data_IF_608497562544
#
_entry.id   IF_608497562544
#
_cell.length_a   1.000
_cell.length_b   1.000
_cell.length_c   1.000
_cell.angle_alpha   90.00
_cell.angle_beta   90.00
_cell.angle_gamma   90.00
#
_symmetry.space_group_name_H-M   'P 1'
#
loop_
_entity.id
_entity.type
_entity.pdbx_description
1 polymer ?
#
# COMPACT_ATOMS: atom_id res chain seq x y z
N UNK A 1 8.84 -0.91 4.06
CA UNK A 1 8.63 -1.37 2.83
C UNK A 1 7.91 -0.66 2.09
N UNK A 2 8.06 -0.81 0.62
CA UNK A 2 6.94 -0.23 -0.56
C UNK A 2 5.83 -1.34 -0.76
N UNK A 3 4.50 -1.25 -1.13
CA UNK A 3 3.57 -2.10 -1.16
C UNK A 3 3.79 -2.98 -1.70
N UNK A 4 4.58 -2.91 -3.25
CA UNK A 4 5.47 -3.86 -4.13
C UNK A 4 5.98 -4.64 -3.62
N UNK A 5 6.89 -4.29 -2.51
CA UNK A 5 8.09 -5.41 -1.92
C UNK A 5 7.70 -6.07 -1.15
N UNK A 6 6.57 -6.15 0.00
CA UNK A 6 5.64 -6.75 0.65
C UNK A 6 5.09 -7.62 0.00
N UNK A 7 4.19 -7.75 -1.42
CA UNK A 7 3.64 -8.52 -2.15
C UNK A 7 4.04 -9.73 -2.17
N UNK A 8 5.54 -10.16 -2.30
CA UNK A 8 5.54 -11.31 -2.85
C UNK A 8 5.54 -12.16 -1.04
N UNK A 9 6.14 -11.01 0.10
CA UNK A 9 6.39 -11.98 1.29
C UNK A 9 4.78 -12.00 2.03
N UNK A 10 3.62 -11.10 1.80
CA UNK A 10 2.30 -11.69 2.06
C UNK A 10 1.88 -13.67 1.14
N UNK A 11 2.48 -13.48 -0.33
CA UNK A 11 1.97 -14.75 -0.60
C UNK A 11 3.52 -15.33 0.35
N UNK A 12 4.26 -15.33 0.45
CA UNK A 12 5.14 -16.45 1.51
C UNK A 12 4.01 -16.59 2.91
N UNK A 13 3.86 -15.69 3.01
CA UNK A 13 3.10 -15.99 4.67
C UNK A 13 1.54 -16.65 4.67
N UNK A 14 1.17 -16.43 3.53
CA UNK A 14 -0.24 -17.20 3.26
C UNK A 14 0.05 -18.46 3.30
N UNK A 15 1.01 -18.58 2.39
CA UNK A 15 1.33 -20.09 2.08
C UNK A 15 1.61 -20.87 3.33
N UNK A 16 2.48 -20.06 4.14
CA UNK A 16 2.68 -20.98 5.40
C UNK A 16 1.94 -20.73 6.48
N UNK A 17 0.44 -20.27 6.44
CA UNK A 17 -0.72 -21.12 6.91
C UNK A 17 -0.98 -19.83 8.03
N UNK A 18 -0.57 -18.76 7.86
CA UNK A 18 -0.70 -17.37 8.35
C UNK A 18 -1.65 -16.89 8.08
N UNK A 19 -2.92 -16.51 9.03
CA UNK A 19 -4.52 -15.96 8.55
C UNK A 19 -4.47 -14.51 7.84
N UNK A 20 -5.61 -14.83 6.55
CA UNK A 20 -5.92 -13.15 5.52
C UNK A 20 -5.93 -12.39 6.71
N UNK A 21 -6.68 -12.20 7.82
CA UNK A 21 -5.97 -10.85 8.53
C UNK A 21 -5.00 -10.40 9.04
N UNK A 22 -3.62 -11.30 9.15
CA UNK A 22 -2.14 -11.15 9.66
C UNK A 22 -1.75 -10.54 8.64
N UNK A 23 -2.12 -10.93 7.27
CA UNK A 23 -1.78 -10.62 5.98
C UNK A 23 -1.89 -9.33 5.59
N UNK A 24 -2.93 -9.73 5.74
CA UNK A 24 -3.79 -7.58 4.64
C UNK A 24 -3.67 -6.90 6.45
N UNK A 25 -3.53 -6.95 7.53
CA UNK A 25 -2.82 -6.23 8.52
C UNK A 25 -1.20 -5.71 8.01
N UNK A 26 -0.17 -7.02 7.82
CA UNK A 26 0.90 -6.52 7.58
C UNK A 26 0.92 -5.83 6.03
N UNK A 27 -0.36 -5.96 5.23
CA UNK A 27 -0.19 -5.63 3.87
C UNK A 27 -0.58 -4.36 3.85
N UNK A 28 -0.89 -2.75 4.76
CA UNK A 28 -1.40 -2.02 5.14
C UNK A 28 -0.39 -1.28 6.22
N UNK A 29 0.34 -2.05 7.37
CA UNK A 29 1.03 -1.33 8.36
C UNK A 29 2.24 -0.82 7.64
N UNK A 30 2.73 -1.89 6.74
CA UNK A 30 4.43 -2.25 6.37
C UNK A 30 4.54 -0.68 5.48
N UNK A 31 3.56 -0.29 4.25
CA UNK A 31 4.23 1.17 3.84
C UNK A 31 3.69 2.19 4.77
N UNK A 32 2.72 2.18 5.51
CA UNK A 32 1.90 3.33 5.88
C UNK A 32 2.41 3.49 6.95
N UNK A 33 2.77 2.67 7.96
CA UNK A 33 3.62 2.73 9.40
C UNK A 33 4.91 3.55 9.63
N UNK A 34 5.68 3.23 8.40
CA UNK A 34 6.70 3.13 7.98
C UNK A 34 7.15 4.65 8.89
N UNK A 35 8.61 4.46 9.74
CA UNK A 35 8.99 5.46 10.65
C UNK A 35 9.01 7.03 9.74
N UNK A 36 9.67 6.33 8.63
CA UNK A 36 9.92 7.32 7.50
C UNK A 36 9.09 8.07 7.05
N UNK A 37 7.51 7.21 6.84
CA UNK A 37 6.17 8.07 5.80
C UNK A 37 6.13 8.92 7.05
N UNK A 38 5.77 8.04 8.49
CA UNK A 38 5.27 9.01 9.56
C UNK A 38 5.86 10.27 10.28
N UNK A 39 7.10 10.14 10.12
CA UNK A 39 7.92 11.22 10.29
C UNK A 39 7.56 12.12 9.09
N UNK A 40 7.86 11.96 7.53
CA UNK A 40 7.91 13.23 6.71
C UNK A 40 6.58 13.67 6.93
N UNK A 41 5.45 12.76 6.91
CA UNK A 41 4.10 13.52 7.15
C UNK A 41 3.43 13.72 8.40
N UNK A 42 4.57 14.00 9.67
CA UNK A 42 4.17 14.88 10.43
C UNK A 42 5.04 16.42 10.37
N UNK A 43 6.27 15.81 9.38
CA UNK A 43 6.79 17.18 9.19
C UNK A 43 6.28 18.22 8.15
N UNK A 44 5.78 17.86 7.06
CA UNK A 44 5.56 18.36 5.80
C UNK A 44 4.04 18.42 5.48
N UNK A 45 3.02 18.02 6.70
CA UNK A 45 1.52 18.32 6.61
C UNK A 45 1.30 18.94 7.84
N UNK A 46 0.14 19.81 8.08
CA UNK A 46 -0.59 20.20 9.41
C UNK A 46 -0.88 18.80 10.06
N UNK A 47 -0.72 19.01 11.70
CA UNK A 47 -1.09 17.66 12.09
C UNK A 47 -2.68 17.19 12.29
N UNK A 48 -3.59 17.97 11.90
CA UNK A 48 -4.87 17.13 11.47
C UNK A 48 -4.96 16.42 10.05
N UNK A 49 -4.10 16.68 9.30
CA UNK A 49 -4.15 16.19 8.27
C UNK A 49 -2.89 14.51 8.32
N UNK A 50 -2.38 14.65 9.83
CA UNK A 50 -0.78 13.50 9.32
C UNK A 50 -1.74 12.76 10.48
N UNK A 51 -3.11 13.03 11.51
CA UNK A 51 -3.82 12.13 12.08
C UNK A 51 -5.20 11.64 11.32
N UNK A 52 -5.26 11.74 10.46
CA UNK A 52 -6.59 11.70 9.45
C UNK A 52 -5.98 10.70 8.87
N UNK A 53 -5.12 10.54 8.13
CA UNK A 53 -4.24 9.42 7.28
C UNK A 53 -3.60 8.30 8.30
N UNK A 54 -3.07 8.67 9.67
CA UNK A 54 -2.85 7.66 10.75
C UNK A 54 -4.02 6.59 11.19
N UNK A 55 -5.06 7.94 11.43
CA UNK A 55 -6.58 7.10 12.05
C UNK A 55 -7.06 5.94 10.37
N UNK A 56 -6.98 6.53 9.47
CA UNK A 56 -7.46 5.71 8.53
C UNK A 56 -6.50 4.43 8.17
N UNK A 57 -5.34 4.41 8.59
CA UNK A 57 -4.65 3.26 8.54
C UNK A 57 -4.92 2.50 9.15
N UNK A 58 -4.76 2.97 10.73
CA UNK A 58 -5.78 2.21 11.72
C UNK A 58 -6.89 1.87 11.96
N UNK A 59 -8.20 2.33 11.41
CA UNK A 59 -9.18 1.67 10.73
C UNK A 59 -8.73 0.34 10.10
N UNK A 60 -8.31 0.24 8.97
CA UNK A 60 -7.80 -0.73 8.07
C UNK A 60 -7.05 -1.98 8.74
N UNK A 61 -6.48 -1.69 9.49
CA UNK A 61 -5.68 -2.81 10.26
C UNK A 61 -6.77 -3.35 11.62
N UNK A 62 -7.54 -2.30 12.45
CA UNK A 62 -7.98 -3.09 13.74
C UNK A 62 -9.24 -3.30 12.92
N UNK A 63 -9.82 -2.90 12.50
CA UNK A 63 -11.32 -2.80 11.56
C UNK A 63 -11.48 -3.38 10.46
N UNK A 64 -11.08 -3.12 9.24
CA UNK A 64 -11.15 -3.65 8.03
C UNK A 64 -10.63 -5.02 8.03
N UNK A 65 -9.62 -5.17 8.60
CA UNK A 65 -8.58 -6.82 8.58
C UNK A 65 -9.51 -7.80 9.23
N UNK A 66 -9.86 -7.89 10.19
CA UNK A 66 -10.56 -8.69 10.81
C UNK A 66 -11.82 -8.88 10.51
N UNK A 67 -12.52 -7.77 9.53
CA UNK A 67 -13.86 -7.98 9.70
C UNK A 67 -14.08 -8.92 8.15
N UNK A 68 -12.97 -8.59 7.53
CA UNK A 68 -12.96 -9.52 6.21
C UNK A 68 -12.48 -10.70 6.06
N UNK A 69 -11.62 -11.13 7.09
CA UNK A 69 -11.32 -12.64 7.36
C UNK A 69 -12.43 -13.14 8.54
N UNK A 70 -12.95 -12.54 8.97
CA UNK A 70 -14.46 -13.49 9.79
C UNK A 70 -15.34 -14.05 8.73
N UNK A 71 -15.15 -13.25 7.66
CA UNK A 71 -16.35 -13.63 6.35
C UNK A 71 -15.65 -14.51 5.57
N UNK A 72 -14.57 -14.96 5.56
CA UNK A 72 -13.79 -16.00 5.31
C UNK A 72 -13.47 -17.43 5.85
N UNK A 73 -14.58 -17.81 6.56
CA UNK A 73 -14.26 -18.60 7.23
C UNK A 73 -13.82 -20.05 6.32
N UNK A 74 -12.84 -20.22 6.49
CA UNK A 74 -12.17 -21.16 6.45
C UNK A 74 -11.54 -22.49 5.21
N UNK A 75 -10.48 -21.69 4.83
CA UNK A 75 -9.84 -22.61 3.65
C UNK A 75 -7.91 -22.42 3.94
N UNK A 76 -7.97 -22.28 5.68
CA UNK A 76 -6.61 -22.32 5.69
C UNK A 76 -6.20 -23.87 5.67
N UNK A 77 -6.56 -24.66 4.47
CA UNK A 77 -5.35 -25.21 4.34
C UNK A 77 -3.77 -25.26 5.15
N UNK A 78 -3.88 -26.16 6.48
CA UNK A 78 -2.81 -25.51 6.77
C UNK A 78 -1.37 -26.73 5.43
N UNK A 79 -1.25 -25.91 4.71
CA UNK A 79 -0.11 -26.71 4.26
C UNK A 79 0.97 -26.28 5.34
N UNK A 80 1.04 -27.26 6.38
CA UNK A 80 2.55 -27.87 6.83
C UNK A 80 3.21 -27.86 5.94
N UNK A 81 4.13 -26.89 5.06
CA UNK A 81 5.39 -27.91 5.18
C UNK A 81 6.13 -28.00 5.86
N UNK A 82 6.67 -29.21 5.56
CA UNK A 82 7.21 -29.99 6.60
C UNK A 82 8.57 -29.11 6.48
N UNK A 83 9.18 -28.37 7.08
CA UNK A 83 10.61 -28.03 7.33
C UNK A 83 10.88 -29.40 7.48
N UNK A 84 11.48 -29.73 6.88
CA UNK A 84 12.90 -30.14 7.10
C UNK A 84 14.22 -29.60 7.28
N UNK A 85 14.11 -29.92 8.48
CA UNK A 85 15.22 -29.24 8.83
C UNK A 85 16.57 -30.41 8.29
N UNK A 86 17.24 -31.00 7.13
CA UNK A 86 18.44 -31.45 7.05
C UNK A 86 18.92 -31.59 8.05
N UNK A 87 18.74 -33.10 8.92
CA UNK A 87 19.86 -33.30 10.04
C UNK A 87 21.34 -33.25 10.57
N UNK A 88 21.81 -33.03 9.04
CA UNK A 88 23.52 -33.39 9.14
C UNK A 88 24.37 -32.01 7.65
N UNK A 89 23.60 -31.07 7.66
CA UNK A 89 24.35 -29.91 7.50
C UNK A 89 25.34 -28.93 8.20
N UNK A 90 26.60 -29.47 7.94
CA UNK A 90 27.91 -28.20 8.06
C UNK A 90 27.76 -26.85 8.05
N UNK A 91 27.91 -25.77 9.12
CA UNK A 91 27.53 -24.98 9.46
C UNK A 91 28.50 -24.03 7.81
N UNK A 92 29.29 -24.65 7.88
CA UNK A 92 29.98 -24.06 5.88
C UNK A 92 28.95 -24.25 4.85
N UNK A 93 28.00 -25.11 4.71
CA UNK A 93 27.44 -25.66 4.09
C UNK A 93 26.04 -24.79 3.98
N UNK A 94 25.20 -24.75 5.30
CA UNK A 94 24.02 -23.70 5.70
C UNK A 94 24.37 -22.36 5.22
N UNK A 95 25.58 -21.70 5.58
CA UNK A 95 26.25 -20.91 5.31
C UNK A 95 25.99 -20.32 4.03
N UNK A 96 26.63 -21.03 3.41
CA UNK A 96 26.57 -21.08 1.68
C UNK A 96 25.68 -21.56 0.57
N UNK A 97 24.51 -21.73 1.32
CA UNK A 97 23.53 -21.94 0.74
C UNK A 97 22.26 -20.70 0.89
N UNK A 98 22.38 -20.76 2.24
CA UNK A 98 21.61 -19.06 2.37
C UNK A 98 22.03 -18.04 1.91
N UNK A 99 23.38 -18.12 1.56
CA UNK A 99 24.05 -16.69 0.93
C UNK A 99 23.75 -16.73 -0.79
N UNK A 100 24.02 -18.17 -0.82
CA UNK A 100 22.94 -17.96 -2.51
C UNK A 100 21.90 -18.08 -2.35
N UNK A 101 20.91 -18.70 -2.04
CA UNK A 101 19.25 -18.62 -1.86
C UNK A 101 19.18 -16.70 -1.19
N UNK A 102 19.90 -16.00 -0.90
CA UNK A 102 19.79 -14.85 -0.17
C UNK A 102 20.24 -13.85 -1.69
N UNK A 103 21.53 -14.01 -2.19
CA UNK A 103 21.89 -13.66 -3.27
C UNK A 103 20.69 -13.43 -4.43
N UNK A 104 20.30 -14.87 -4.72
CA UNK A 104 19.15 -14.65 -5.86
C UNK A 104 18.08 -14.42 -5.73
N UNK A 105 17.53 -13.85 -3.89
CA UNK A 105 16.13 -13.57 -3.65
C UNK A 105 16.19 -12.17 -4.00
N UNK A 106 17.70 -11.32 -3.52
CA UNK A 106 17.90 -9.93 -3.83
C UNK A 106 18.13 -9.83 -5.56
N UNK A 107 18.42 -10.25 -6.14
CA UNK A 107 18.29 -10.19 -7.61
C UNK A 107 17.23 -10.46 -8.46
N UNK A 108 16.36 -11.72 -8.10
CA UNK A 108 14.77 -11.87 -8.35
C UNK A 108 13.84 -10.57 -7.85
N UNK A 109 14.52 -9.91 -6.59
CA UNK A 109 13.38 -8.61 -5.95
C UNK A 109 13.90 -7.00 -6.73
N UNK A 110 15.10 -7.16 -6.76
CA UNK A 110 15.78 -6.25 -7.86
C UNK A 110 15.41 -6.27 -9.18
N UNK A 111 15.20 -7.53 -10.13
CA UNK A 111 14.87 -7.08 -11.32
C UNK A 111 13.09 -7.32 -11.61
N UNK A 112 12.62 -7.58 -10.45
CA UNK A 112 11.02 -7.28 -10.56
C UNK A 112 10.89 -5.95 -10.02
N UNK A 113 11.36 -5.49 -8.83
CA UNK A 113 10.76 -4.10 -8.36
C UNK A 113 11.34 -3.03 -8.76
N UNK A 114 12.83 -2.95 -9.39
CA UNK A 114 13.23 -2.03 -10.14
C UNK A 114 12.90 -1.15 -11.39
N UNK A 115 12.80 -2.15 -12.08
CA UNK A 115 11.84 -1.67 -13.74
C UNK A 115 10.43 -1.11 -13.28
N UNK A 116 9.54 -1.84 -12.17
CA UNK A 116 8.57 -0.99 -11.54
C UNK A 116 8.38 -0.09 -11.07
N UNK A 117 9.23 0.27 -10.15
CA UNK A 117 10.06 1.41 -9.42
C UNK A 117 9.97 2.58 -10.44
N UNK A 118 10.97 2.22 -11.46
CA UNK A 118 11.38 3.31 -12.76
C UNK A 118 9.88 4.15 -13.52
N UNK A 119 8.60 2.41 -13.57
CA UNK A 119 7.58 2.71 -14.43
C UNK A 119 6.87 3.70 -13.43
N UNK A 120 6.65 2.85 -12.65
CA UNK A 120 5.24 4.23 -11.37
C UNK A 120 6.41 5.66 -11.06
N UNK A 121 7.49 5.97 -11.53
CA UNK A 121 7.87 6.94 -10.65
C UNK A 121 7.71 8.08 -12.44
N UNK A 122 8.07 7.00 -13.72
CA UNK A 122 7.65 7.65 -14.70
C UNK A 122 6.23 7.91 -14.91
N UNK A 123 5.33 7.19 -14.43
CA UNK A 123 3.72 7.45 -14.82
C UNK A 123 3.20 8.27 -13.66
N UNK A 124 4.29 8.62 -12.49
CA UNK A 124 3.85 9.63 -11.57
C UNK A 124 4.21 11.19 -12.41
N UNK A 125 5.50 11.23 -12.54
CA UNK A 125 5.88 12.37 -13.38
C UNK A 125 4.87 12.82 -14.25
N UNK A 126 4.61 11.94 -14.78
CA UNK A 126 3.69 11.93 -16.23
C UNK A 126 2.44 12.78 -15.82
N UNK A 127 1.84 11.68 -15.21
CA UNK A 127 0.74 12.14 -14.45
C UNK A 127 0.57 13.82 -13.67
N UNK A 128 1.87 13.91 -13.18
CA UNK A 128 1.89 15.28 -12.70
C UNK A 128 1.90 16.73 -13.64
N UNK A 129 2.40 15.88 -15.00
CA UNK A 129 2.77 17.07 -15.97
C UNK A 129 1.54 17.26 -16.60
N UNK A 130 0.91 15.75 -16.94
CA UNK A 130 -0.32 15.96 -18.20
C UNK A 130 -1.60 16.65 -17.47
N UNK A 131 -1.65 16.73 -16.36
CA UNK A 131 -2.64 17.28 -15.60
C UNK A 131 -3.06 18.57 -15.51
N UNK A 132 -4.23 19.22 -16.19
CA UNK A 132 -3.79 20.82 -16.69
C UNK A 132 -4.17 21.12 -15.38
N UNK A 133 -3.78 21.88 -15.17
CA UNK A 133 -3.67 23.18 -14.18
C UNK A 133 -5.38 23.69 -14.20
N UNK A 134 -5.86 23.91 -15.00
CA UNK A 134 -7.57 24.48 -15.15
C UNK A 134 -8.29 23.22 -13.97
N UNK A 135 -8.09 21.94 -14.10
CA UNK A 135 -8.47 20.51 -12.68
C UNK A 135 -7.76 20.53 -12.05
N UNK A 136 -6.81 21.16 -11.75
CA UNK A 136 -6.03 21.73 -10.32
C UNK A 136 -6.61 22.47 -9.56
N UNK A 137 -7.61 23.28 -10.22
CA UNK A 137 -7.99 24.76 -10.02
C UNK A 137 -10.16 24.94 -10.26
N UNK A 138 -9.73 23.55 -10.22
CA UNK A 138 -11.91 24.05 -10.81
C UNK A 138 -12.09 23.46 -9.23
N UNK A 139 -13.25 24.14 -8.59
CA UNK A 139 -14.07 24.23 -7.70
C UNK A 139 -13.99 22.99 -7.15
N UNK A 140 -13.62 22.46 -5.78
CA UNK A 140 -13.56 21.06 -4.98
C UNK A 140 -15.24 20.36 -5.02
N UNK A 141 -15.06 19.33 -6.26
CA UNK A 141 -16.25 18.79 -6.36
C UNK A 141 -16.15 17.18 -5.55
N UNK A 142 -17.00 16.76 -5.41
CA UNK A 142 -17.32 15.39 -4.21
C UNK A 142 -16.90 14.06 -5.87
N UNK A 143 -17.30 14.40 -7.39
CA UNK A 143 -17.02 13.66 -7.94
C UNK A 143 -15.54 13.78 -8.56
N UNK A 144 -15.01 14.71 -8.21
CA UNK A 144 -13.58 14.97 -8.55
C UNK A 144 -12.38 14.42 -7.47
N UNK A 145 -13.11 14.06 -5.88
CA UNK A 145 -12.55 13.58 -4.86
C UNK A 145 -12.82 12.17 -5.35
N UNK A 146 -14.01 12.01 -5.64
CA UNK A 146 -13.96 10.14 -5.97
C UNK A 146 -13.12 9.40 -7.15
N UNK A 147 -12.65 10.74 -8.27
CA UNK A 147 -12.01 10.14 -9.35
C UNK A 147 -10.70 10.18 -8.72
N UNK A 148 -9.93 11.46 -7.99
CA UNK A 148 -8.78 11.19 -7.51
C UNK A 148 -8.63 10.12 -6.41
N UNK A 149 -9.40 9.29 -5.20
CA UNK A 149 -9.54 8.75 -4.83
C UNK A 149 -9.37 7.22 -5.47
N UNK A 150 -9.98 7.18 -6.18
CA UNK A 150 -10.04 5.41 -7.58
C UNK A 150 -8.55 5.54 -8.53
N UNK A 151 -8.12 6.59 -8.66
CA UNK A 151 -7.07 6.67 -9.45
C UNK A 151 -5.81 6.92 -8.91
N UNK A 152 -5.74 7.41 -7.45
CA UNK A 152 -4.69 7.42 -6.56
C UNK A 152 -4.30 6.19 -6.26
N UNK A 153 -5.74 5.44 -5.32
CA UNK A 153 -5.69 3.90 -4.76
C UNK A 153 -5.16 2.89 -5.98
N UNK A 154 -4.80 3.11 -7.11
CA UNK A 154 -4.70 1.97 -8.00
C UNK A 154 -3.57 2.12 -8.39
N UNK A 155 -2.56 3.57 -8.51
CA UNK A 155 -0.97 3.49 -8.86
C UNK A 155 -0.59 3.02 -8.05
N UNK A 156 0.78 2.11 -8.65
CA UNK A 156 2.00 1.50 -7.74
C UNK A 156 2.76 2.78 -7.54
N UNK A 157 3.00 3.48 -6.41
CA UNK A 157 4.07 4.43 -5.83
C UNK A 157 5.19 3.83 -4.90
N UNK A 158 6.40 4.57 -4.85
CA UNK A 158 7.31 3.98 -4.19
C UNK A 158 7.23 4.72 -3.09
N UNK A 159 8.11 3.32 -1.67
CA UNK A 159 7.69 3.83 -0.39
C UNK A 159 7.97 5.77 -0.16
N UNK A 160 7.16 6.42 0.38
CA UNK A 160 7.13 8.06 0.47
C UNK A 160 7.05 8.77 -0.34
N UNK A 161 5.95 8.13 -1.32
CA UNK A 161 6.21 8.96 -3.10
C UNK A 161 5.03 9.81 -2.61
N UNK A 162 3.73 8.43 -1.85
CA UNK A 162 2.85 9.48 -1.21
C UNK A 162 2.50 10.51 -0.92
N UNK A 163 3.87 10.59 0.18
CA UNK A 163 3.73 12.03 1.12
C UNK A 163 4.44 12.74 0.07
N UNK A 164 5.49 12.79 -0.32
CA UNK A 164 5.87 13.32 -1.65
C UNK A 164 5.26 14.29 -2.99
N UNK A 165 4.42 13.57 -3.00
CA UNK A 165 3.45 13.83 -3.74
C UNK A 165 2.42 14.36 -3.61
N UNK A 166 1.77 14.30 -2.67
CA UNK A 166 0.91 14.97 -1.65
C UNK A 166 0.81 16.43 -1.42
N UNK A 167 2.77 16.54 -0.94
CA UNK A 167 3.29 17.74 -0.69
C UNK A 167 3.64 18.46 -1.74
N UNK A 168 4.16 17.82 -2.62
CA UNK A 168 4.32 18.67 -4.09
C UNK A 168 2.91 19.71 -4.73
N UNK A 169 2.02 18.85 -4.92
CA UNK A 169 0.30 18.91 -5.03
C UNK A 169 -0.11 20.25 -4.28
N UNK A 170 0.09 20.21 -2.50
CA UNK A 170 0.01 21.68 -1.60
C UNK A 170 0.77 22.46 -2.14
N UNK A 171 1.71 22.76 -2.26
CA UNK A 171 3.00 23.31 -2.47
C UNK A 171 2.26 24.26 -4.18
N UNK A 172 2.30 23.17 -5.17
CA UNK A 172 0.99 23.97 -6.50
C UNK A 172 -0.23 24.44 -6.52
N UNK A 173 -0.83 24.75 -4.83
CA UNK A 173 -1.88 25.26 -4.31
C UNK A 173 -3.24 24.37 -4.53
N UNK A 174 -3.10 22.96 -5.15
CA UNK A 174 -3.92 21.78 -4.96
C UNK A 174 -5.01 21.85 -3.71
N UNK A 175 -6.08 21.90 -3.95
CA UNK A 175 -6.97 21.98 -2.88
C UNK A 175 -7.11 20.97 -1.72
N UNK A 176 -6.70 21.38 -0.68
CA UNK A 176 -7.04 20.78 1.01
C UNK A 176 -7.13 19.34 0.69
N UNK A 177 -8.57 19.38 0.48
CA UNK A 177 -9.49 18.28 0.27
C UNK A 177 -8.56 17.13 -0.93
N UNK A 178 -8.29 17.09 -2.29
CA UNK A 178 -7.75 16.56 -3.10
C UNK A 178 -6.39 15.92 -2.31
N UNK A 179 -5.51 16.68 -1.78
CA UNK A 179 -4.08 16.53 -1.48
C UNK A 179 -4.34 15.49 -0.38
N UNK A 180 -5.41 15.73 1.07
CA UNK A 180 -5.61 14.62 2.41
C UNK A 180 -6.20 13.20 1.45
N UNK A 181 -7.13 13.36 0.58
CA UNK A 181 -7.51 12.26 -0.67
C UNK A 181 -6.27 11.42 -0.95
N UNK A 182 -5.46 12.00 -1.75
CA UNK A 182 -3.94 11.71 -2.42
C UNK A 182 -3.04 10.89 -1.08
N UNK A 183 -2.97 11.50 -0.12
CA UNK A 183 -2.09 10.91 1.06
C UNK A 183 -2.93 9.70 1.80
N UNK A 184 -4.63 9.76 1.82
CA UNK A 184 -5.44 8.63 2.12
C UNK A 184 -5.17 7.45 1.71
N UNK A 185 -4.56 7.35 0.33
CA UNK A 185 -5.78 6.58 -0.60
C UNK A 185 -3.94 6.08 -1.16
N UNK A 186 -2.90 6.94 -1.89
CA UNK A 186 -1.92 6.38 -2.48
C UNK A 186 -0.67 6.15 -1.46
N UNK A 187 -0.51 5.01 -1.77
CA UNK A 187 0.63 3.70 -1.44
C UNK A 187 -0.05 2.80 -0.87
N UNK A 188 -0.80 2.77 -0.48
CA UNK A 188 -1.63 2.19 0.96
C UNK A 188 -1.93 0.50 0.32
N UNK A 189 -2.09 0.81 -0.77
CA UNK A 189 -2.93 -0.22 -2.00
C UNK A 189 -2.17 0.07 -3.46
N UNK A 190 -1.80 -1.32 -3.88
CA UNK A 190 -1.72 -0.89 -6.01
C UNK A 190 -2.26 -1.92 -6.45
N UNK A 191 -1.92 -1.68 -7.53
CA UNK A 191 -2.38 -2.64 -8.63
C UNK A 191 -2.17 -4.20 -8.56
N UNK A 192 -0.66 -4.18 -8.21
CA UNK A 192 0.35 -4.94 -8.24
C UNK A 192 -0.01 -5.90 -6.61
N UNK A 193 -0.15 -5.47 -5.69
CA UNK A 193 -0.52 -6.03 -4.32
C UNK A 193 -2.19 -6.35 -4.16
N UNK A 194 -3.28 -5.75 -5.20
CA UNK A 194 -4.17 -6.12 -5.05
C UNK A 194 -4.14 -7.66 -6.10
N UNK A 195 -3.63 -7.88 -7.09
CA UNK A 195 -3.20 -8.45 -8.08
C UNK A 195 -2.45 -9.84 -6.84
N UNK A 196 -1.82 -9.40 -6.31
CA UNK A 196 -0.70 -11.01 -5.77
C UNK A 196 -2.20 -11.18 -4.09
N UNK A 197 -3.23 -10.53 -3.90
CA UNK A 197 -4.00 -10.58 -2.49
C UNK A 197 -5.20 -11.42 -3.97
N UNK A 198 -5.29 -11.03 -5.09
CA UNK A 198 -6.57 -11.31 -5.55
C UNK A 198 -6.28 -13.05 -6.45
N UNK A 199 -4.76 -13.33 -6.74
CA UNK A 199 -4.58 -14.65 -6.95
C UNK A 199 -4.43 -15.66 -5.53
N UNK A 200 -3.96 -15.20 -4.61
CA UNK A 200 -2.72 -16.00 -3.61
C UNK A 200 -4.14 -16.41 -2.45
N UNK A 201 -4.89 -15.24 -2.46
CA UNK A 201 -6.15 -15.41 -1.27
C UNK A 201 -7.98 -15.51 -1.92
N UNK A 202 -7.81 -14.17 -2.61
CA UNK A 202 -9.51 -13.73 -3.06
C UNK A 202 -9.53 -12.55 -4.03
N UNK A 203 -10.26 -12.86 -5.20
CA UNK A 203 -10.50 -11.31 -5.82
C UNK A 203 -11.53 -10.61 -4.87
N UNK A 204 -12.62 -10.83 -4.37
CA UNK A 204 -13.06 -10.13 -3.70
C UNK A 204 -13.18 -9.37 -2.22
N UNK A 205 -12.07 -10.47 -1.92
CA UNK A 205 -11.22 -9.55 -1.04
C UNK A 205 -10.48 -8.55 -1.46
N UNK A 206 -9.51 -8.92 -2.65
CA UNK A 206 -8.88 -7.71 -3.67
C UNK A 206 -9.85 -6.17 -3.67
N UNK A 207 -11.37 -6.71 -4.29
CA UNK A 207 -12.12 -5.59 -4.68
C UNK A 207 -12.38 -4.90 -3.48
N UNK A 208 -13.08 -5.78 -2.24
CA UNK A 208 -13.26 -4.96 -1.22
C UNK A 208 -12.12 -4.23 -0.27
N UNK A 209 -10.91 -4.70 -0.46
CA UNK A 209 -9.77 -3.90 -0.35
C UNK A 209 -9.58 -2.88 -0.89
N UNK A 210 -9.76 -2.63 -2.30
CA UNK A 210 -9.66 -1.95 -3.07
C UNK A 210 -10.85 -0.67 -2.67
N UNK A 211 -12.32 -1.51 -2.65
CA UNK A 211 -12.92 -0.34 -2.31
C UNK A 211 -13.30 0.68 -1.21
N UNK A 212 -12.90 -0.10 -0.29
CA UNK A 212 -12.25 0.62 1.18
C UNK A 212 -11.76 1.52 1.25
N UNK A 213 -10.33 1.55 0.82
CA UNK A 213 -9.26 2.35 0.56
C UNK A 213 -9.97 3.52 0.03
N UNK A 214 -10.75 3.64 -1.25
CA UNK A 214 -11.48 4.43 -2.18
C UNK A 214 -12.60 5.09 -1.30
N UNK A 215 -13.16 4.64 -0.56
CA UNK A 215 -14.41 4.74 0.06
C UNK A 215 -13.47 5.89 1.75
N UNK A 216 -12.57 5.65 2.20
CA UNK A 216 -11.60 6.22 3.48
C UNK A 216 -11.32 7.53 2.79
N UNK A 217 -10.69 7.39 1.57
CA UNK A 217 -9.63 8.11 1.08
C UNK A 217 -10.91 9.50 0.64
N UNK A 218 -12.52 8.96 -0.19
CA UNK A 218 -13.66 10.09 -0.41
C UNK A 218 -13.74 10.69 1.10
N UNK A 219 -14.03 9.92 1.74
CA UNK A 219 -14.74 10.28 3.18
C UNK A 219 -13.43 11.13 3.95
N UNK A 220 -12.58 10.85 3.85
CA UNK A 220 -11.27 11.79 4.16
C UNK A 220 -11.33 13.36 3.66
N UNK A 221 -10.90 13.12 2.33
CA UNK A 221 -11.30 14.48 1.65
C UNK A 221 -12.97 15.47 1.65
N UNK A 222 -13.83 14.63 2.05
CA UNK A 222 -14.89 15.23 1.77
C UNK A 222 -14.92 15.50 3.59
N UNK A 223 -14.72 15.31 4.45
CA UNK A 223 -14.54 15.71 6.07
C UNK A 223 -13.85 17.05 5.50
N UNK A 224 -12.19 16.99 4.98
CA UNK A 224 -11.78 18.07 4.68
C UNK A 224 -12.58 19.55 4.23
N UNK A 225 -13.14 18.70 2.95
CA UNK A 225 -13.77 19.91 2.69
C UNK A 225 -14.72 20.39 3.48
N UNK A 226 -15.55 19.91 4.50
CA UNK A 226 -16.64 20.55 5.02
C UNK A 226 -15.73 21.42 6.32
N UNK A 227 -14.71 21.42 6.78
CA UNK A 227 -13.76 21.95 8.25
C UNK A 227 -12.77 22.73 6.89
N UNK A 228 -12.78 22.98 5.68
CA UNK A 228 -11.95 24.65 5.14
C UNK A 228 -12.68 25.14 4.67
#
# INVERSE_FOLDING_TARGET
>A
MCTNCVAPILRGLYASGVSTESVLATMFASPALNVVVLAMTFALFPVSVALVKLATVLFLIFVFAPLVSSREQTSAVPVACPIEFPATETWAQALSHTGRSFLKSIWYVFRVAFPLMILAALLGAVVIEVLPAQLLFAPVTIGGILVVALVSAFLPVPMAFDVAIAYIAMTKGVPLPYVVTILCTLGIVSVFSLSVVGKSISWKIAAATYSTVVLLGLLAGVLTRAFS
#
